data_IF_007256923527
#
_entry.id   IF_007256923527
#
_cell.length_a   1.000
_cell.length_b   1.000
_cell.length_c   1.000
_cell.angle_alpha   90.00
_cell.angle_beta   90.00
_cell.angle_gamma   90.00
#
_symmetry.space_group_name_H-M   'P 1'
#
loop_
_entity.id
_entity.type
_entity.pdbx_description
1 polymer ?
#
# COMPACT_ATOMS: atom_id res chain seq x y z
N UNK A 1 -7.89 6.41 28.17
CA UNK A 1 -8.59 7.67 27.27
C UNK A 1 -8.42 6.80 25.63
N UNK A 2 -9.36 7.07 24.53
CA UNK A 2 -9.36 7.18 23.50
C UNK A 2 -8.27 8.25 22.48
N UNK A 3 -8.08 9.04 23.03
CA UNK A 3 -7.36 10.25 22.47
C UNK A 3 -5.33 9.92 22.48
N UNK A 4 -5.20 8.64 23.18
CA UNK A 4 -3.58 8.11 23.36
C UNK A 4 -3.65 7.05 22.93
N UNK A 5 -4.35 6.28 21.84
CA UNK A 5 -4.17 5.00 21.15
C UNK A 5 -3.04 5.32 20.23
N UNK A 6 -2.36 4.17 20.28
CA UNK A 6 -1.43 3.88 19.01
C UNK A 6 -2.12 3.92 17.67
N UNK A 7 -1.51 5.08 16.57
CA UNK A 7 -1.78 4.89 15.05
C UNK A 7 -1.23 4.31 14.30
N UNK A 8 -1.90 3.09 13.70
CA UNK A 8 -0.99 2.30 12.85
C UNK A 8 -0.59 2.87 11.56
N UNK A 9 0.83 3.22 11.21
CA UNK A 9 1.21 3.45 9.91
C UNK A 9 1.93 2.44 9.01
N UNK A 10 2.03 2.41 8.16
CA UNK A 10 3.00 1.48 7.15
C UNK A 10 2.95 2.68 5.83
N UNK A 11 4.40 2.79 5.32
CA UNK A 11 4.69 2.87 4.30
C UNK A 11 5.51 2.31 3.01
N UNK A 12 5.36 2.01 2.13
CA UNK A 12 6.41 0.97 1.19
C UNK A 12 6.42 2.02 -0.24
N UNK A 13 7.38 1.51 -1.37
CA UNK A 13 7.17 1.41 -2.57
C UNK A 13 8.06 0.53 -3.00
N UNK A 14 7.35 0.15 -4.50
CA UNK A 14 7.30 -1.04 -5.43
C UNK A 14 7.59 -0.59 -7.09
N UNK A 15 8.03 -1.23 -7.37
CA UNK A 15 9.36 -2.27 -7.45
C UNK A 15 10.77 -1.52 -6.78
N UNK A 16 11.39 -2.53 -6.17
CA UNK A 16 12.38 -1.89 -5.09
C UNK A 16 13.50 -1.17 -6.23
N UNK A 17 13.93 -2.26 -7.44
CA UNK A 17 15.19 -1.61 -8.61
C UNK A 17 14.31 -0.33 -9.71
N UNK A 18 13.04 -0.62 -9.94
CA UNK A 18 12.82 0.61 -10.53
C UNK A 18 11.55 1.03 -9.59
N UNK A 19 11.37 1.84 -9.02
CA UNK A 19 10.56 2.32 -7.46
C UNK A 19 9.04 2.96 -9.12
N UNK A 20 7.92 2.51 -9.35
CA UNK A 20 6.44 2.82 -9.57
C UNK A 20 5.68 4.06 -9.07
N UNK A 21 5.57 3.47 -8.02
CA UNK A 21 4.63 3.46 -6.34
C UNK A 21 5.23 3.87 -5.07
N UNK A 22 4.82 4.72 -4.74
CA UNK A 22 4.60 4.61 -3.06
C UNK A 22 3.12 4.64 -2.28
N UNK A 23 3.24 3.70 -1.47
CA UNK A 23 2.07 4.24 -0.66
C UNK A 23 2.11 4.33 0.77
N UNK A 24 1.16 5.12 1.49
CA UNK A 24 1.16 5.53 2.59
C UNK A 24 0.10 5.37 3.26
N UNK A 25 0.22 4.34 4.18
CA UNK A 25 -1.42 4.23 5.09
C UNK A 25 -1.37 4.52 6.45
N UNK A 26 -2.09 5.56 7.51
CA UNK A 26 -2.52 5.40 8.55
C UNK A 26 -3.89 5.20 9.11
N UNK A 27 -3.79 3.96 10.14
CA UNK A 27 -5.27 3.84 10.67
C UNK A 27 -5.58 4.64 11.89
N UNK A 28 -6.47 5.09 12.25
CA UNK A 28 -6.81 5.80 13.37
C UNK A 28 -6.79 5.08 14.21
N UNK A 29 -5.96 5.06 15.76
CA UNK A 29 -5.86 3.92 16.70
C UNK A 29 -6.06 2.79 16.54
N UNK A 30 -5.24 2.20 15.16
CA UNK A 30 -4.93 0.92 14.54
C UNK A 30 -4.41 -0.30 15.34
N UNK A 31 -3.37 0.77 16.35
CA UNK A 31 -2.22 0.21 17.17
C UNK A 31 -0.84 0.01 16.12
N UNK A 32 -0.94 -1.24 15.79
CA UNK A 32 0.67 -1.71 15.32
C UNK A 32 0.13 -1.68 13.56
N UNK A 33 0.78 -0.89 12.96
CA UNK A 33 1.44 -0.75 11.89
C UNK A 33 1.50 -1.78 10.72
N UNK A 34 2.21 -2.81 11.37
CA UNK A 34 2.37 -4.60 10.45
C UNK A 34 1.41 -5.30 10.55
N UNK A 35 0.83 -4.92 11.36
CA UNK A 35 -0.87 -5.78 11.39
C UNK A 35 -2.13 -5.12 10.98
N UNK A 36 -2.51 -3.94 11.17
CA UNK A 36 -3.37 -2.88 10.68
C UNK A 36 -2.97 -2.14 9.43
N UNK A 37 -2.00 -1.18 9.22
CA UNK A 37 -1.91 -0.43 7.76
C UNK A 37 -0.98 -1.22 7.00
N UNK A 38 -0.21 -2.19 7.25
CA UNK A 38 0.80 -2.82 6.30
C UNK A 38 -0.10 -3.88 4.90
N UNK A 39 -1.49 -4.52 5.15
CA UNK A 39 -2.15 -4.91 4.83
C UNK A 39 -3.02 -3.93 3.91
N UNK A 40 -3.07 -2.81 4.16
CA UNK A 40 -4.15 -2.06 3.35
C UNK A 40 -2.92 -1.51 2.26
N UNK A 41 -2.03 -1.08 2.76
CA UNK A 41 -0.71 -0.67 1.63
C UNK A 41 -0.78 -2.23 0.92
N UNK A 42 -0.35 -3.39 0.88
CA UNK A 42 -0.23 -4.12 0.47
C UNK A 42 -1.56 -4.59 -0.99
N UNK A 43 -2.80 -4.44 -0.25
CA UNK A 43 -3.95 -4.31 -1.22
C UNK A 43 -3.96 -3.09 -2.36
N UNK A 44 -3.05 -2.21 -2.33
CA UNK A 44 -3.05 -1.25 -2.98
C UNK A 44 -2.59 -1.24 -3.99
N UNK A 45 -0.60 -1.56 -3.59
CA UNK A 45 -0.23 -2.02 -4.49
C UNK A 45 -0.37 -3.25 -5.47
N UNK A 46 -0.85 -4.18 -4.69
CA UNK A 46 -1.10 -5.36 -5.75
C UNK A 46 -2.29 -4.74 -6.95
N UNK A 47 -3.20 -3.92 -6.41
CA UNK A 47 -4.20 -3.28 -7.67
C UNK A 47 -3.91 -2.59 -8.57
N UNK A 48 -2.48 -1.61 -8.04
CA UNK A 48 -2.01 -1.25 -8.99
C UNK A 48 -1.20 -1.70 -9.69
N UNK A 49 -0.58 -2.83 -9.73
CA UNK A 49 0.13 -3.77 -10.55
C UNK A 49 -0.37 -4.99 -11.25
N UNK A 50 -1.39 -5.43 -10.96
CA UNK A 50 -2.68 -5.50 -11.46
C UNK A 50 -3.27 -4.90 -13.05
N UNK A 51 -3.37 -3.49 -12.66
CA UNK A 51 -4.04 -2.75 -13.53
C UNK A 51 -2.96 -2.59 -14.41
N UNK A 52 -1.67 -2.24 -14.02
CA UNK A 52 -0.36 -1.96 -14.85
C UNK A 52 0.03 -3.53 -15.97
N UNK A 53 -0.09 -4.25 -15.75
CA UNK A 53 -0.51 -5.83 -16.46
C UNK A 53 -1.39 -5.79 -17.51
N UNK A 54 -2.77 -5.28 -17.27
CA UNK A 54 -3.67 -5.05 -18.32
C UNK A 54 -3.39 -4.38 -18.86
N UNK A 55 -3.21 -3.12 -18.61
CA UNK A 55 -2.68 -2.08 -19.73
C UNK A 55 -1.20 -2.49 -20.85
N UNK A 56 -0.12 -2.90 -20.25
CA UNK A 56 0.59 -3.36 -20.79
C UNK A 56 -0.03 -4.69 -22.07
N UNK A 57 -0.87 -5.45 -21.89
CA UNK A 57 -1.50 -6.75 -22.70
C UNK A 57 -2.06 -5.95 -23.85
N UNK A 58 -2.86 -4.66 -23.60
CA UNK A 58 -3.78 -4.29 -24.88
C UNK A 58 -2.95 -3.24 -25.70
N UNK A 59 -1.62 -3.02 -25.20
CA UNK A 59 -0.78 -2.07 -26.67
C UNK A 59 -0.15 -2.61 -27.36
N UNK A 60 -0.56 -4.15 -27.66
CA UNK A 60 0.51 -5.39 -28.33
C UNK A 60 -0.21 -5.75 -29.68
N UNK A 61 -1.40 -5.37 -29.89
CA UNK A 61 -2.40 -5.60 -31.46
C UNK A 61 -1.84 -3.90 -32.76
#
# INVERSE_FOLDING_TARGET
>A
PYEIRDHAWFVGFAPVQEPEIAVVAMVEHGGHGGSAAAPIVKAVMQEYFRIRQAEGSKGGT
#
